data_IF_203179660475
#
_entry.id   IF_203179660475
#
_cell.length_a   1.000
_cell.length_b   1.000
_cell.length_c   1.000
_cell.angle_alpha   90.00
_cell.angle_beta   90.00
_cell.angle_gamma   90.00
#
_symmetry.space_group_name_H-M   'P 1'
#
loop_
_entity.id
_entity.type
_entity.pdbx_description
1 polymer ?
#
# COMPACT_ATOMS: atom_id res chain seq x y z
N UNK A 1 7.92 -3.37 49.48
CA UNK A 1 8.76 -2.92 48.46
C UNK A 1 10.02 -3.58 48.67
N UNK A 2 10.59 -4.42 47.78
CA UNK A 2 12.20 -5.22 48.19
C UNK A 2 12.55 -5.83 46.92
N UNK A 3 11.93 -5.76 45.34
CA UNK A 3 12.27 -6.59 44.55
C UNK A 3 13.63 -6.46 44.05
N UNK A 4 14.17 -5.26 44.14
CA UNK A 4 15.83 -5.57 43.75
C UNK A 4 17.15 -4.87 45.49
N UNK A 5 17.95 -6.27 45.30
CA UNK A 5 18.38 -6.18 46.23
C UNK A 5 19.68 -5.07 46.36
N UNK A 6 20.25 -4.56 45.35
CA UNK A 6 21.32 -4.01 45.01
C UNK A 6 20.96 -2.79 44.59
N UNK A 7 21.63 -1.54 44.76
CA UNK A 7 21.88 0.34 43.60
C UNK A 7 22.03 -0.30 42.32
N UNK A 8 22.93 -1.22 41.75
CA UNK A 8 22.88 -1.82 41.07
C UNK A 8 22.09 -2.55 39.73
N UNK A 9 21.67 -3.60 40.85
CA UNK A 9 19.84 -4.00 40.01
C UNK A 9 19.17 -2.68 39.56
N UNK A 10 19.16 -2.40 40.74
CA UNK A 10 17.95 -1.09 40.19
C UNK A 10 18.27 -0.07 38.85
N UNK A 11 19.56 0.40 38.87
CA UNK A 11 20.27 0.85 37.83
C UNK A 11 20.22 0.27 36.57
N UNK A 12 20.38 -1.42 36.72
CA UNK A 12 20.25 -1.92 35.40
C UNK A 12 18.62 -2.04 34.66
N UNK A 13 18.21 -2.32 36.29
CA UNK A 13 16.14 -2.61 35.76
C UNK A 13 16.01 -0.99 35.28
N UNK A 14 16.63 -0.18 35.62
CA UNK A 14 15.72 1.21 34.73
C UNK A 14 16.52 1.43 33.71
N UNK A 15 17.74 1.35 33.54
CA UNK A 15 18.66 0.99 31.72
C UNK A 15 17.88 0.32 30.90
N UNK A 16 17.36 -0.95 31.35
CA UNK A 16 16.32 -2.00 30.39
C UNK A 16 15.14 -1.14 30.24
N UNK A 17 14.21 -0.63 30.97
CA UNK A 17 13.05 -0.13 30.77
C UNK A 17 13.47 0.87 30.15
N UNK A 18 14.08 1.61 29.87
CA UNK A 18 14.43 3.12 28.97
C UNK A 18 14.96 2.87 27.61
N UNK A 19 15.71 1.75 27.76
CA UNK A 19 16.11 1.25 26.18
C UNK A 19 14.62 0.48 25.47
N UNK A 20 14.54 -0.45 26.51
CA UNK A 20 12.81 -1.03 26.04
C UNK A 20 11.64 0.37 25.40
N UNK A 21 11.51 1.25 26.40
CA UNK A 21 10.93 2.41 26.18
C UNK A 21 10.90 2.51 24.33
N UNK A 22 12.53 3.25 24.22
CA UNK A 22 12.92 3.46 23.02
C UNK A 22 12.69 2.93 22.11
N UNK A 23 13.12 1.44 22.19
CA UNK A 23 12.88 0.65 21.00
C UNK A 23 11.40 0.61 20.78
N UNK A 24 10.29 0.34 21.74
CA UNK A 24 9.14 0.40 21.38
C UNK A 24 8.68 1.66 20.28
N UNK A 25 8.90 2.83 20.85
CA UNK A 25 8.80 3.90 20.33
C UNK A 25 9.14 3.51 18.99
N UNK A 26 10.41 3.55 18.70
CA UNK A 26 10.91 3.44 17.47
C UNK A 26 10.20 2.23 16.63
N UNK A 27 10.42 1.48 17.05
CA UNK A 27 9.56 -0.13 16.44
C UNK A 27 8.00 1.02 16.01
N UNK A 28 7.10 1.31 16.46
CA UNK A 28 5.78 2.30 16.15
C UNK A 28 5.65 3.22 15.17
N UNK A 29 6.79 3.79 15.39
CA UNK A 29 7.39 5.00 14.32
C UNK A 29 7.33 4.48 12.96
N UNK A 30 8.22 3.17 13.08
CA UNK A 30 8.64 2.65 11.89
C UNK A 30 7.16 1.77 11.05
N UNK A 31 5.94 1.25 12.41
CA UNK A 31 5.08 0.52 11.71
C UNK A 31 4.16 1.72 11.26
N UNK A 32 3.73 2.57 11.83
CA UNK A 32 3.18 3.94 11.12
C UNK A 32 3.81 4.10 9.65
N UNK A 33 4.94 4.56 9.77
CA UNK A 33 5.29 5.16 7.99
C UNK A 33 5.19 4.10 7.16
N UNK A 34 5.42 2.42 7.81
CA UNK A 34 5.20 1.78 6.93
C UNK A 34 3.62 1.71 6.44
N UNK A 35 2.79 1.74 6.97
CA UNK A 35 1.12 1.70 6.56
C UNK A 35 0.75 2.98 5.80
N UNK A 36 1.24 3.97 6.40
CA UNK A 36 1.10 5.50 5.40
C UNK A 36 1.46 5.11 3.96
N UNK A 37 2.89 4.49 4.15
CA UNK A 37 3.10 4.18 2.58
C UNK A 37 2.28 3.19 1.88
N UNK A 38 1.98 2.04 2.44
CA UNK A 38 0.76 1.15 2.24
C UNK A 38 -0.71 1.63 1.57
N UNK A 39 -0.84 3.10 2.92
CA UNK A 39 -2.39 3.18 2.05
C UNK A 39 -2.47 4.60 1.56
N UNK A 40 -0.92 4.97 1.04
CA UNK A 40 -1.14 5.83 0.06
C UNK A 40 -1.12 5.30 -1.34
N UNK A 41 0.09 3.62 -1.14
CA UNK A 41 -0.04 3.14 -2.28
C UNK A 41 -1.55 2.66 -2.47
N UNK A 42 -2.31 2.57 -2.18
CA UNK A 42 -3.47 1.67 -2.35
C UNK A 42 -4.40 2.65 -3.04
N UNK A 43 -4.53 4.01 -1.94
CA UNK A 43 -5.32 5.39 -2.62
C UNK A 43 -5.29 5.36 -4.07
N UNK A 44 -3.87 5.56 -4.35
CA UNK A 44 -3.79 5.19 -6.03
C UNK A 44 -4.08 4.13 -6.46
N UNK A 45 -3.61 3.09 -6.66
CA UNK A 45 -3.93 1.90 -7.43
C UNK A 45 -5.87 1.74 -7.61
N UNK A 46 -6.52 2.01 -6.37
CA UNK A 46 -7.80 1.38 -6.27
C UNK A 46 -8.85 2.61 -6.59
N UNK A 47 -7.85 4.01 -6.68
CA UNK A 47 -8.70 5.16 -7.27
C UNK A 47 -9.75 5.27 -8.71
N UNK A 48 -10.84 5.67 -8.85
CA UNK A 48 -11.15 5.02 -9.82
C UNK A 48 -11.09 6.75 -10.82
N UNK A 49 -10.92 7.91 -9.71
CA UNK A 49 -11.05 9.02 -10.56
C UNK A 49 -9.31 9.50 -11.02
N UNK A 50 -8.85 9.00 -10.71
CA UNK A 50 -7.26 9.02 -11.31
C UNK A 50 -6.70 7.92 -11.99
N UNK A 51 -6.68 8.37 -13.35
CA UNK A 51 -5.97 7.48 -14.84
C UNK A 51 -4.52 7.37 -14.41
N UNK A 52 -4.58 6.02 -14.82
CA UNK A 52 -2.85 5.65 -15.14
C UNK A 52 -2.32 6.67 -16.54
N UNK A 53 -2.82 7.61 -16.96
CA UNK A 53 -2.32 8.39 -17.67
C UNK A 53 -1.47 10.09 -16.73
N UNK A 54 -2.82 10.40 -15.51
CA UNK A 54 -1.97 11.02 -15.42
C UNK A 54 -0.73 11.26 -14.34
N UNK A 55 -0.48 12.51 -14.33
CA UNK A 55 0.72 12.93 -13.64
C UNK A 55 0.69 13.04 -11.95
N UNK A 56 1.96 13.27 -11.59
CA UNK A 56 1.78 13.72 -9.52
C UNK A 56 1.05 15.32 -9.46
N UNK A 57 1.24 15.92 -10.13
CA UNK A 57 0.15 17.39 -10.39
C UNK A 57 -0.66 17.03 -9.94
N UNK A 58 -1.57 16.38 -10.87
CA UNK A 58 -3.40 15.59 -11.22
C UNK A 58 -3.34 14.75 -9.83
N UNK A 59 -2.56 14.22 -9.22
CA UNK A 59 -2.76 13.18 -7.80
C UNK A 59 -2.80 13.87 -7.07
N UNK A 60 -2.50 15.06 -7.01
CA UNK A 60 -1.93 15.69 -5.71
C UNK A 60 -3.44 16.53 -5.38
N UNK A 61 -3.51 17.44 -6.72
CA UNK A 61 -4.95 18.31 -7.16
C UNK A 61 -6.18 17.23 -6.71
N UNK A 62 -6.06 16.43 -6.57
CA UNK A 62 -7.19 15.11 -6.58
C UNK A 62 -7.27 14.67 -4.51
N UNK A 63 -5.76 14.15 -4.09
CA UNK A 63 -5.85 13.67 -3.07
C UNK A 63 -5.12 14.32 -2.00
N UNK A 64 -4.63 15.62 -2.08
CA UNK A 64 -3.64 16.54 -1.09
C UNK A 64 -4.53 16.64 0.28
N UNK A 65 -5.99 16.85 0.40
CA UNK A 65 -6.54 16.35 1.52
C UNK A 65 -6.71 15.22 1.92
N UNK A 66 -6.51 14.35 1.77
CA UNK A 66 -6.23 12.91 1.91
C UNK A 66 -5.81 12.62 3.24
N UNK A 67 -5.85 12.06 4.51
CA UNK A 67 -5.15 11.60 5.50
C UNK A 67 -3.84 10.53 5.55
N UNK A 68 -4.25 9.44 4.64
CA UNK A 68 -3.18 8.83 3.68
C UNK A 68 -2.13 9.51 2.80
N UNK A 69 -2.90 10.66 2.20
CA UNK A 69 -1.76 11.52 1.53
C UNK A 69 -0.72 12.43 2.17
N UNK A 70 -1.05 13.00 3.02
CA UNK A 70 -0.55 13.87 4.43
C UNK A 70 0.56 13.32 5.26
N UNK A 71 0.20 11.98 5.20
CA UNK A 71 0.75 10.58 5.96
C UNK A 71 2.14 10.74 5.62
N UNK A 72 2.18 10.60 4.31
CA UNK A 72 3.65 10.22 3.95
C UNK A 72 4.29 11.57 3.93
N UNK A 73 6.01 11.93 3.84
CA UNK A 73 6.89 12.98 3.83
C UNK A 73 6.52 13.08 2.17
N UNK A 74 6.78 14.71 1.90
CA UNK A 74 6.37 15.10 0.54
C UNK A 74 7.69 14.55 -0.73
N UNK A 75 8.47 14.11 -0.17
CA UNK A 75 9.61 13.75 -0.58
C UNK A 75 9.33 12.52 -1.22
N UNK A 76 8.60 11.32 -0.65
CA UNK A 76 8.82 10.32 -0.73
C UNK A 76 7.32 9.85 -2.00
N UNK A 77 6.43 10.99 -1.83
CA UNK A 77 5.21 10.93 -2.48
C UNK A 77 5.34 10.44 -3.67
N UNK A 78 5.86 11.80 -4.46
CA UNK A 78 6.45 11.14 -6.20
C UNK A 78 6.91 10.06 -6.09
N UNK A 79 7.91 9.45 -5.55
CA UNK A 79 8.34 7.69 -6.29
C UNK A 79 7.41 6.56 -5.70
N UNK A 80 7.05 6.57 -4.83
CA UNK A 80 5.44 5.75 -3.91
C UNK A 80 4.57 6.29 -5.52
N UNK A 81 3.98 7.43 -5.73
CA UNK A 81 3.00 7.28 -6.94
C UNK A 81 3.56 6.49 -8.08
N UNK A 82 4.67 6.98 -8.51
CA UNK A 82 4.83 6.20 -9.82
C UNK A 82 5.26 4.98 -9.92
N UNK A 83 5.63 4.09 -8.49
CA UNK A 83 5.26 2.63 -8.58
C UNK A 83 3.97 2.50 -7.90
N UNK A 84 2.92 3.12 -7.49
CA UNK A 84 1.41 3.00 -7.72
C UNK A 84 0.95 3.26 -9.13
N UNK A 85 1.13 3.67 -9.74
CA UNK A 85 0.85 4.44 -11.16
C UNK A 85 1.29 2.84 -11.97
N UNK A 86 2.39 2.16 -11.68
CA UNK A 86 3.17 1.05 -12.65
C UNK A 86 2.05 -0.13 -12.16
N UNK A 87 2.18 -0.12 -10.97
CA UNK A 87 1.10 -1.73 -10.60
C UNK A 87 -0.15 -1.39 -10.77
N UNK A 88 -1.18 -0.10 -10.87
CA UNK A 88 -2.45 -0.20 -11.59
C UNK A 88 -2.44 -0.22 -13.08
N UNK A 89 -1.40 -0.18 -13.49
CA UNK A 89 -1.27 0.05 -15.16
C UNK A 89 -1.11 -1.69 -15.59
N UNK A 90 -0.44 -2.17 -14.75
CA UNK A 90 -0.36 -3.72 -15.25
C UNK A 90 -1.51 -4.47 -14.44
N UNK A 91 -1.86 -4.19 -13.67
CA UNK A 91 -3.22 -4.85 -12.85
C UNK A 91 -4.28 -4.22 -14.03
N UNK A 92 -4.59 -3.14 -15.13
CA UNK A 92 -5.47 -3.05 -15.64
C UNK A 92 -5.59 -3.98 -16.97
N UNK A 93 -4.24 -3.91 -16.98
CA UNK A 93 -3.77 -4.69 -18.30
C UNK A 93 -3.71 -6.66 -17.90
N UNK A 94 -3.52 -6.55 -17.07
CA UNK A 94 -3.88 -8.11 -16.50
C UNK A 94 -5.55 -8.43 -16.32
N UNK A 95 -6.19 -7.63 -16.30
CA UNK A 95 -7.66 -7.81 -16.43
C UNK A 95 -8.52 -7.57 -17.40
N UNK A 96 -7.82 -6.52 -18.53
CA UNK A 96 -8.26 -6.79 -19.43
C UNK A 96 -7.97 -7.94 -20.19
N UNK A 97 -6.56 -8.79 -20.08
CA UNK A 97 -6.04 -10.40 -21.00
C UNK A 97 -6.91 -11.24 -20.62
N UNK A 98 -7.29 -11.41 -18.77
CA UNK A 98 -8.27 -11.87 -18.77
C UNK A 98 -9.89 -11.89 -19.03
N UNK A 99 -10.06 -10.86 -18.99
CA UNK A 99 -11.22 -10.25 -19.49
C UNK A 99 -11.31 -11.22 -20.77
N UNK A 100 -10.97 -10.77 -22.15
CA UNK A 100 -9.98 -10.86 -23.58
C UNK A 100 -9.91 -12.62 -23.36
N UNK A 101 -9.51 -13.50 -22.57
CA UNK A 101 -9.90 -14.65 -22.84
C UNK A 101 -11.10 -15.55 -22.09
N UNK A 102 -11.59 -14.67 -21.24
CA UNK A 102 -12.86 -15.40 -20.78
C UNK A 102 -13.95 -15.05 -22.13
N UNK A 103 -13.92 -14.12 -22.71
CA UNK A 103 -14.78 -13.38 -23.30
C UNK A 103 -14.55 -14.60 -24.36
N UNK A 104 -13.38 -15.17 -25.32
CA UNK A 104 -13.48 -15.84 -26.49
C UNK A 104 -13.43 -17.35 -26.02
N UNK A 105 -13.29 -17.77 -24.59
CA UNK A 105 -13.87 -18.90 -24.58
C UNK A 105 -15.14 -19.42 -24.05
N UNK A 106 -16.24 -18.32 -23.55
CA UNK A 106 -17.97 -17.77 -23.65
C UNK A 106 -17.83 -18.23 -25.15
N UNK A 107 -17.44 -16.98 -26.06
CA UNK A 107 -17.72 -17.15 -27.78
C UNK A 107 -17.21 -18.97 -28.07
N UNK A 108 -16.46 -19.62 -27.64
CA UNK A 108 -15.92 -20.71 -28.16
C UNK A 108 -16.88 -22.25 -28.02
N UNK A 109 -17.40 -21.76 -26.33
CA UNK A 109 -18.36 -22.63 -26.16
C UNK A 109 -19.68 -22.70 -26.47
N UNK A 110 -19.81 -21.29 -26.89
CA UNK A 110 -21.31 -20.97 -27.63
C UNK A 110 -21.87 -21.60 -29.14
N UNK A 111 -20.58 -21.51 -29.67
CA UNK A 111 -20.28 -22.42 -30.83
C UNK A 111 -20.58 -23.64 -31.12
N UNK A 112 -19.62 -23.99 -29.80
CA UNK A 112 -19.68 -25.77 -29.61
C UNK A 112 -20.84 -25.89 -29.46
N UNK A 113 -21.81 -25.01 -28.88
CA UNK A 113 -23.39 -25.56 -28.49
C UNK A 113 -24.29 -25.27 -29.56
N UNK A 114 -24.25 -24.64 -30.59
CA UNK A 114 -25.14 -23.90 -31.53
C UNK A 114 -24.98 -25.45 -32.96
N UNK A 115 -25.41 -26.19 -33.05
CA UNK A 115 -25.55 -27.17 -34.19
C UNK A 115 -26.11 -26.33 -35.17
N UNK A 116 -24.84 -26.30 -36.30
CA UNK A 116 -25.44 -25.12 -37.70
C UNK A 116 -24.06 -24.50 -38.33
N UNK A 117 -23.25 -24.80 -38.20
CA UNK A 117 -21.91 -23.88 -38.81
C UNK A 117 -20.76 -24.82 -38.91
N UNK A 118 -21.40 -25.36 -40.41
CA UNK A 118 -20.11 -26.29 -41.12
C UNK A 118 -20.91 -25.57 -42.44
#
# INVERSE_FOLDING_TARGET
YGALKSLGEKKQAFNEYTQHKRNEEKEEERRKAKQAKEDFFRLIVDSVTLKTSHNFRRARELFEEEACWKAVPEREREELFHEAQIEKKNREKEEQRAEKKRRMAAFRDLLERTPGVK
#
